data_IF_218228739751
#
_entry.id   IF_218228739751
#
_cell.length_a   1.000
_cell.length_b   1.000
_cell.length_c   1.000
_cell.angle_alpha   90.00
_cell.angle_beta   90.00
_cell.angle_gamma   90.00
#
_symmetry.space_group_name_H-M   'P 1'
#
loop_
_entity.id
_entity.type
_entity.pdbx_description
1 polymer ?
#
# COMPACT_ATOMS: atom_id res chain seq x y z
N UNK A 1 -15.64 0.34 -15.76
CA UNK A 1 -15.33 -1.13 -16.18
C UNK A 1 -14.84 -2.49 -15.20
N UNK A 2 -15.14 -3.29 -15.08
CA UNK A 2 -14.74 -4.13 -13.75
C UNK A 2 -13.56 -4.35 -13.34
N UNK A 3 -13.05 -4.09 -12.24
CA UNK A 3 -12.14 -4.33 -11.64
C UNK A 3 -11.27 -5.39 -11.78
N UNK A 4 -9.99 -5.50 -12.62
CA UNK A 4 -9.82 -7.21 -12.83
C UNK A 4 -8.71 -6.90 -11.44
N UNK A 5 -9.09 -8.48 -10.91
CA UNK A 5 -8.28 -8.93 -9.79
C UNK A 5 -7.42 -9.80 -9.98
N UNK A 6 -6.48 -9.80 -9.56
CA UNK A 6 -6.10 -11.53 -9.13
C UNK A 6 -4.77 -11.66 -7.94
N UNK A 7 -5.45 -13.18 -7.39
CA UNK A 7 -4.64 -13.36 -6.09
C UNK A 7 -3.94 -14.33 -6.25
N UNK A 8 -2.89 -14.13 -5.56
CA UNK A 8 -1.58 -15.55 -5.62
C UNK A 8 -1.05 -15.36 -3.72
N UNK A 9 -1.38 -16.25 -3.33
CA UNK A 9 -0.42 -16.63 -2.20
C UNK A 9 -1.00 -15.28 -1.21
N UNK A 10 -2.41 -15.31 -1.04
CA UNK A 10 -2.60 -14.04 0.03
C UNK A 10 -1.94 -12.56 -0.56
N UNK A 11 -1.19 -12.61 -1.53
CA UNK A 11 -1.03 -10.78 -2.64
C UNK A 11 -2.13 -10.90 -3.33
N UNK A 12 -3.16 -9.80 -3.62
CA UNK A 12 -4.24 -9.25 -3.97
C UNK A 12 -3.75 -8.29 -4.69
N UNK A 13 -3.88 -8.18 -6.26
CA UNK A 13 -3.33 -7.57 -7.02
C UNK A 13 -4.67 -6.79 -7.82
N UNK A 14 -4.75 -5.75 -7.84
CA UNK A 14 -5.90 -5.28 -8.60
C UNK A 14 -5.20 -4.23 -9.68
N UNK A 15 -5.84 -4.16 -10.97
CA UNK A 15 -5.26 -3.34 -12.00
C UNK A 15 -6.45 -2.01 -12.37
N UNK A 16 -5.85 -1.47 -12.57
CA UNK A 16 -6.64 0.10 -13.02
C UNK A 16 -7.68 0.47 -12.06
N UNK A 17 -7.01 0.12 -10.82
CA UNK A 17 -7.78 0.65 -9.72
C UNK A 17 -8.14 2.20 -9.08
N UNK A 18 -7.18 2.58 -9.06
CA UNK A 18 -7.25 4.33 -8.69
C UNK A 18 -6.81 4.65 -10.02
N UNK A 19 -8.24 6.05 -10.32
CA UNK A 19 -7.62 6.74 -11.12
C UNK A 19 -6.51 7.28 -11.78
N UNK A 20 -6.29 7.53 -12.92
CA UNK A 20 -5.14 7.77 -13.15
C UNK A 20 -4.72 9.58 -13.06
N UNK A 21 -5.89 10.32 -13.40
CA UNK A 21 -5.22 11.60 -13.39
C UNK A 21 -5.17 12.16 -11.85
N UNK A 22 -6.13 11.22 -11.04
CA UNK A 22 -5.66 11.17 -9.51
C UNK A 22 -4.28 10.70 -9.22
N UNK A 23 -3.75 9.65 -9.57
CA UNK A 23 -2.10 9.30 -9.29
C UNK A 23 -1.24 10.74 -10.06
N UNK A 24 -1.71 11.04 -11.17
CA UNK A 24 -1.09 12.20 -11.38
C UNK A 24 -1.28 13.15 -10.44
N UNK A 25 -1.64 13.42 -10.47
CA UNK A 25 -2.16 14.70 -9.19
C UNK A 25 -1.15 14.52 -7.74
N UNK A 26 -1.20 13.23 -7.16
CA UNK A 26 -0.56 12.73 -6.01
C UNK A 26 1.22 12.74 -6.62
N UNK A 27 1.48 12.25 -7.61
CA UNK A 27 2.62 12.21 -8.16
C UNK A 27 3.42 14.10 -7.92
N UNK A 28 2.84 14.76 -8.42
CA UNK A 28 2.57 16.40 -8.49
C UNK A 28 2.98 16.79 -6.99
N UNK A 29 2.13 16.75 -6.12
CA UNK A 29 2.03 16.35 -5.02
C UNK A 29 3.24 16.52 -4.06
N UNK A 30 3.90 15.13 -4.35
CA UNK A 30 4.89 14.70 -4.01
C UNK A 30 5.95 15.91 -4.33
N UNK A 31 6.03 15.82 -6.05
CA UNK A 31 7.38 16.99 -6.52
C UNK A 31 7.14 17.84 -5.64
N UNK A 32 5.88 19.07 -5.45
CA UNK A 32 5.79 20.25 -5.20
C UNK A 32 6.27 20.72 -3.56
N UNK A 33 6.14 20.08 -2.82
CA UNK A 33 6.25 19.78 -1.44
C UNK A 33 7.46 19.28 -0.59
N UNK A 34 8.51 20.40 -1.01
CA UNK A 34 9.61 20.40 -0.21
C UNK A 34 9.82 20.61 1.08
N UNK A 35 8.81 21.49 1.36
CA UNK A 35 9.08 21.54 2.97
C UNK A 35 8.11 20.15 4.28
N UNK A 36 7.77 19.47 3.53
CA UNK A 36 6.73 18.59 4.06
C UNK A 36 7.74 17.10 3.72
N UNK A 37 8.50 17.12 3.24
CA UNK A 37 9.17 16.17 3.14
C UNK A 37 9.93 15.67 3.83
N UNK A 38 9.96 14.11 4.88
CA UNK A 38 11.18 13.06 5.09
C UNK A 38 12.01 12.25 4.36
N UNK A 39 13.13 12.82 4.21
CA UNK A 39 13.89 11.93 3.24
C UNK A 39 14.88 10.77 4.09
N UNK A 40 14.69 9.62 3.88
CA UNK A 40 15.52 8.65 4.50
C UNK A 40 16.32 8.37 2.98
N UNK A 41 18.19 7.82 4.17
CA UNK A 41 19.44 8.40 3.11
C UNK A 41 20.09 7.42 4.05
N UNK A 42 19.47 6.32 4.34
CA UNK A 42 20.24 4.54 5.25
C UNK A 42 20.58 3.78 3.98
N UNK A 43 21.31 2.90 4.39
CA UNK A 43 21.83 2.29 3.82
C UNK A 43 21.08 0.68 2.79
N UNK A 44 20.00 0.86 3.74
CA UNK A 44 19.30 -0.33 3.36
C UNK A 44 17.75 0.15 2.24
N UNK A 45 17.56 1.89 2.80
CA UNK A 45 16.28 2.68 2.42
C UNK A 45 16.62 4.02 2.14
N UNK A 46 16.62 3.86 0.90
CA UNK A 46 16.59 5.68 0.18
C UNK A 46 15.46 6.06 -0.41
N UNK A 47 14.61 6.93 -0.15
CA UNK A 47 13.63 7.35 -0.42
C UNK A 47 13.01 8.88 -0.25
N UNK A 48 12.11 9.79 -0.63
CA UNK A 48 11.31 10.78 -0.19
C UNK A 48 10.03 10.45 0.24
N UNK A 49 9.72 10.81 1.10
CA UNK A 49 8.13 10.88 1.96
C UNK A 49 7.51 11.71 2.16
N UNK A 50 6.45 11.86 2.30
CA UNK A 50 5.21 12.87 2.15
C UNK A 50 4.30 12.08 3.26
N UNK A 51 3.29 12.73 4.13
CA UNK A 51 2.77 12.12 4.81
C UNK A 51 1.05 12.61 4.48
N UNK A 52 0.64 12.15 3.71
CA UNK A 52 -0.83 12.72 2.70
C UNK A 52 -1.86 12.98 4.06
N UNK A 53 -2.21 12.01 4.89
CA UNK A 53 -3.34 11.50 5.94
C UNK A 53 -3.07 13.17 7.14
N UNK A 54 -2.13 13.56 6.97
CA UNK A 54 -1.44 14.93 7.70
C UNK A 54 -1.54 16.09 6.88
N UNK A 55 -1.02 15.70 5.61
CA UNK A 55 -0.77 17.09 4.84
C UNK A 55 -1.87 17.27 3.92
N UNK A 56 -2.99 16.11 3.61
CA UNK A 56 -4.11 16.62 2.51
C UNK A 56 -5.42 15.82 3.00
N UNK A 57 -6.21 15.36 4.25
CA UNK A 57 -6.56 14.60 4.55
C UNK A 57 -7.36 14.28 4.03
N UNK A 58 -8.38 15.36 3.05
CA UNK A 58 -9.29 15.40 1.51
C UNK A 58 -8.64 14.33 0.68
N UNK A 59 -8.05 14.74 0.10
CA UNK A 59 -7.36 13.53 -1.09
C UNK A 59 -6.98 12.11 -0.33
N UNK A 60 -6.42 11.80 0.99
CA UNK A 60 -6.22 10.66 1.41
C UNK A 60 -7.51 10.34 1.72
N UNK A 61 -8.97 10.45 1.85
CA UNK A 61 -10.19 10.14 1.95
C UNK A 61 -10.49 9.61 1.06
N UNK A 62 -10.23 10.47 -0.66
CA UNK A 62 -10.38 9.69 -1.32
C UNK A 62 -9.23 8.60 -2.21
N UNK A 63 -7.80 8.50 -2.06
CA UNK A 63 -7.28 7.52 -2.02
C UNK A 63 -7.61 6.36 -1.46
N UNK A 64 -7.83 6.78 -0.17
CA UNK A 64 -8.43 5.26 0.90
C UNK A 64 -9.58 4.68 0.21
N UNK A 65 -10.31 5.66 -0.47
CA UNK A 65 -12.00 4.82 -0.55
C UNK A 65 -11.51 4.00 -2.33
N UNK A 66 -10.93 4.32 -2.79
CA UNK A 66 -10.28 3.61 -3.64
C UNK A 66 -9.90 1.91 -3.70
N UNK A 67 -8.38 2.38 -2.24
CA UNK A 67 -7.73 1.49 -1.81
C UNK A 67 -9.04 0.08 -0.95
N UNK A 68 -9.69 0.87 -0.26
CA UNK A 68 -10.74 0.35 0.56
C UNK A 68 -12.04 -0.84 -0.11
N UNK A 69 -12.26 -0.05 -1.34
CA UNK A 69 -12.70 -1.26 -2.60
C UNK A 69 -12.11 -2.04 -2.89
N UNK A 70 -10.14 -1.82 -3.36
CA UNK A 70 -9.99 -3.19 -3.28
C UNK A 70 -9.95 -4.34 -1.74
N UNK A 71 -10.09 -3.70 -0.51
CA UNK A 71 -9.49 -4.82 0.36
C UNK A 71 -10.95 -5.44 0.59
N UNK A 72 -12.32 -4.68 0.26
CA UNK A 72 -13.46 -5.31 0.13
C UNK A 72 -13.56 -6.50 -0.34
N UNK A 73 -12.77 -6.68 -1.65
CA UNK A 73 -12.91 -7.96 -2.80
C UNK A 73 -12.22 -8.97 -2.41
N UNK A 74 -10.57 -8.23 -1.65
CA UNK A 74 -9.59 -8.81 -0.69
C UNK A 74 -10.33 -9.69 0.36
N UNK A 75 -11.22 -9.38 1.12
CA UNK A 75 -12.09 -9.81 2.15
C UNK A 75 -13.18 -10.74 1.80
N UNK A 76 -13.45 -10.57 0.50
CA UNK A 76 -14.41 -12.02 -0.05
C UNK A 76 -13.85 -12.97 -0.69
N UNK A 77 -12.32 -12.72 -1.27
CA UNK A 77 -11.75 -14.32 -1.47
C UNK A 77 -11.00 -14.53 -0.64
N UNK A 78 -11.06 -14.10 0.92
CA UNK A 78 -10.25 -15.08 2.37
C UNK A 78 -11.48 -13.99 3.08
N UNK A 79 -12.51 -15.22 3.39
CA UNK A 79 -13.54 -14.41 3.99
C UNK A 79 -13.93 -14.31 5.59
N UNK A 80 -12.47 -15.60 6.38
CA UNK A 80 -12.08 -15.31 7.75
C UNK A 80 -11.73 -13.81 7.78
N UNK A 81 -11.08 -13.16 7.29
CA UNK A 81 -10.76 -12.07 7.07
C UNK A 81 -12.01 -10.66 7.58
N UNK A 82 -13.49 -11.07 6.72
CA UNK A 82 -14.63 -10.32 7.15
C UNK A 82 -14.80 -10.21 8.20
N UNK A 83 -14.38 -11.15 9.44
CA UNK A 83 -14.62 -11.04 10.94
C UNK A 83 -13.99 -10.24 11.72
N UNK A 84 -13.41 -9.07 10.90
CA UNK A 84 -12.45 -7.83 11.68
C UNK A 84 -13.30 -6.83 11.04
N UNK A 85 -12.74 -5.56 11.59
CA UNK A 85 -12.88 -4.33 11.14
C UNK A 85 -11.98 -4.02 11.30
N UNK A 86 -11.26 -3.27 9.86
CA UNK A 86 -10.17 -2.53 10.00
C UNK A 86 -9.78 -0.94 9.77
N UNK A 87 -8.96 -0.72 10.32
CA UNK A 87 -8.93 1.12 9.88
C UNK A 87 -7.35 0.86 8.95
N UNK A 88 -7.68 2.17 8.33
CA UNK A 88 -6.31 2.47 7.66
C UNK A 88 -5.28 3.56 8.78
N UNK A 89 -4.36 3.11 8.91
CA UNK A 89 -3.57 4.33 10.25
C UNK A 89 -2.43 4.96 9.47
N UNK A 90 -1.64 5.30 8.37
CA UNK A 90 -0.91 6.09 8.14
C UNK A 90 -0.75 5.98 6.45
N UNK A 91 -0.97 6.98 5.80
CA UNK A 91 -1.15 7.23 4.09
C UNK A 91 0.54 7.72 3.89
N UNK A 92 1.59 7.18 3.54
CA UNK A 92 3.00 7.61 3.13
C UNK A 92 2.96 7.39 1.27
N UNK A 93 3.38 8.82 0.19
CA UNK A 93 3.43 8.91 -0.73
C UNK A 93 5.02 9.15 -0.66
N UNK A 94 5.28 8.31 -1.67
CA UNK A 94 7.05 7.89 -1.43
C UNK A 94 7.33 7.87 -3.07
N UNK A 95 8.56 8.73 -3.28
CA UNK A 95 9.35 8.78 -4.48
C UNK A 95 10.41 7.96 -4.03
N UNK A 96 10.92 7.11 -4.98
CA UNK A 96 12.08 6.75 -4.74
C UNK A 96 12.77 7.01 -6.84
N UNK A 97 14.22 7.48 -6.60
CA UNK A 97 15.09 7.80 -8.16
C UNK A 97 15.31 6.45 -8.21
N UNK A 98 16.22 6.56 -9.52
CA UNK A 98 16.81 5.57 -10.17
C UNK A 98 18.49 5.23 -8.94
N UNK A 99 18.38 3.79 -8.59
CA UNK A 99 19.58 3.18 -7.48
C UNK A 99 18.48 3.17 -6.38
N UNK A 100 17.66 4.28 -6.01
CA UNK A 100 17.17 4.37 -4.81
C UNK A 100 16.30 2.79 -4.47
N UNK A 101 15.76 2.75 -3.50
CA UNK A 101 14.79 1.67 -3.10
C UNK A 101 14.58 1.49 -1.41
N UNK A 102 13.73 0.82 -1.19
CA UNK A 102 14.04 -0.11 0.08
C UNK A 102 14.37 -1.90 0.05
N UNK A 103 15.89 -1.90 -0.16
CA UNK A 103 16.63 -2.86 -0.98
C UNK A 103 16.33 -4.52 -0.22
N UNK A 104 16.53 -4.38 1.65
CA UNK A 104 16.54 -5.04 2.29
C UNK A 104 15.56 -5.66 2.33
N UNK A 105 14.80 -7.49 2.75
CA UNK A 105 13.66 -7.84 2.75
C UNK A 105 13.39 -7.82 4.04
N UNK A 106 12.05 -7.13 4.23
CA UNK A 106 11.41 -6.92 5.67
C UNK A 106 9.93 -7.63 5.07
N UNK A 107 9.16 -7.27 6.42
CA UNK A 107 7.94 -7.59 6.60
C UNK A 107 7.85 -6.38 8.03
N UNK A 108 5.99 -6.17 8.25
CA UNK A 108 5.52 -4.53 8.51
C UNK A 108 5.36 -4.87 9.84
N UNK A 109 5.48 -5.87 10.88
CA UNK A 109 4.39 -6.36 11.95
C UNK A 109 5.62 -6.98 12.86
N UNK A 110 7.06 -7.62 12.66
CA UNK A 110 8.00 -7.98 13.50
C UNK A 110 8.37 -7.23 14.57
N UNK A 111 8.26 -5.77 14.36
CA UNK A 111 8.68 -4.68 15.35
C UNK A 111 7.31 -4.19 16.23
N UNK A 112 7.15 -4.45 18.10
CA UNK A 112 6.37 -4.31 18.89
C UNK A 112 5.37 -2.65 18.67
N UNK A 113 5.94 -1.95 17.98
CA UNK A 113 5.41 -0.74 18.06
C UNK A 113 4.68 -1.53 16.77
N UNK A 114 5.06 -1.82 15.59
CA UNK A 114 3.98 -2.22 14.44
C UNK A 114 3.26 -3.33 14.35
N UNK A 115 3.21 -4.13 15.48
CA UNK A 115 2.90 -5.92 15.83
C UNK A 115 1.36 -5.62 15.67
N UNK A 116 0.65 -4.66 15.30
CA UNK A 116 -0.91 -4.05 14.87
C UNK A 116 -1.19 -3.99 13.34
N UNK A 117 0.11 -3.99 12.65
CA UNK A 117 -0.35 -4.11 11.28
C UNK A 117 -0.42 -5.30 10.48
N UNK A 118 -1.53 -5.61 10.20
CA UNK A 118 -2.42 -6.55 10.16
C UNK A 118 -2.30 -7.11 8.72
N UNK A 119 -2.10 -6.25 7.45
CA UNK A 119 -2.06 -6.19 5.68
C UNK A 119 -1.46 -4.71 5.85
N UNK A 120 -0.47 -5.09 4.50
CA UNK A 120 0.30 -3.32 4.07
C UNK A 120 -0.79 -3.55 2.78
N UNK A 121 -1.35 -2.18 2.12
CA UNK A 121 -1.38 -1.90 0.76
C UNK A 121 -0.60 -0.88 0.49
N UNK A 122 -0.49 -0.93 -1.09
CA UNK A 122 0.11 -0.44 -1.92
C UNK A 122 -0.69 -0.07 -3.52
N UNK A 123 -0.23 1.65 -3.80
CA UNK A 123 -0.79 1.95 -4.65
C UNK A 123 0.45 2.17 -5.81
N UNK A 124 0.36 2.00 -7.25
CA UNK A 124 1.90 2.69 -8.26
C UNK A 124 1.27 3.62 -8.69
N UNK A 125 2.04 4.82 -8.42
CA UNK A 125 1.25 5.91 -8.66
C UNK A 125 1.74 6.20 -10.05
N UNK A 126 2.80 5.45 -10.74
CA UNK A 126 3.36 5.71 -12.29
C UNK A 126 3.87 4.46 -12.24
N UNK A 127 4.31 4.54 -13.91
CA UNK A 127 4.32 3.29 -15.00
C UNK A 127 6.00 3.17 -14.16
N UNK A 128 7.02 2.16 -14.61
CA UNK A 128 8.07 2.05 -14.58
C UNK A 128 8.59 0.82 -15.37
N UNK A 129 9.32 1.13 -16.14
CA UNK A 129 9.80 0.24 -17.39
C UNK A 129 10.41 -0.97 -16.94
N UNK A 130 11.63 -0.44 -16.61
CA UNK A 130 12.45 -1.26 -15.97
C UNK A 130 12.63 -1.30 -14.41
N UNK A 131 12.62 -1.89 -13.37
CA UNK A 131 12.87 -2.24 -11.94
C UNK A 131 11.68 -1.66 -11.28
N UNK A 132 12.28 -1.59 -10.16
CA UNK A 132 11.22 -1.12 -9.68
C UNK A 132 10.16 -2.03 -8.90
N UNK A 133 10.04 -3.24 -9.43
CA UNK A 133 8.91 -4.14 -8.75
C UNK A 133 9.12 -4.48 -7.10
N UNK A 134 7.96 -4.39 -6.68
CA UNK A 134 7.66 -5.03 -5.15
C UNK A 134 7.73 -6.92 -5.61
N UNK A 135 9.25 -6.94 -4.90
CA UNK A 135 9.78 -8.51 -4.94
C UNK A 135 8.76 -9.23 -3.59
N UNK A 136 8.67 -10.00 -3.63
CA UNK A 136 7.89 -11.24 -2.32
C UNK A 136 8.70 -12.07 -2.57
N UNK A 137 9.40 -12.45 -1.48
CA UNK A 137 10.76 -13.53 -0.89
C UNK A 137 10.09 -15.01 -1.22
N UNK A 138 9.22 -15.32 -0.52
CA UNK A 138 8.52 -16.96 -0.41
C UNK A 138 7.78 -17.38 -1.13
N UNK A 139 7.13 -16.44 -2.25
CA UNK A 139 6.08 -16.58 -3.09
C UNK A 139 6.78 -16.21 -4.46
N UNK A 140 8.06 -16.01 -4.30
CA UNK A 140 9.16 -16.05 -5.83
C UNK A 140 7.98 -14.98 -7.17
N UNK A 141 7.63 -14.08 -6.16
CA UNK A 141 6.75 -13.03 -7.40
C UNK A 141 7.21 -11.67 -7.25
N UNK A 142 7.03 -11.03 -8.67
CA UNK A 142 7.80 -9.55 -8.77
C UNK A 142 6.45 -8.96 -9.32
N UNK A 143 6.03 -7.84 -8.68
CA UNK A 143 5.06 -7.26 -8.65
C UNK A 143 5.25 -5.84 -9.89
N UNK A 144 4.98 -5.89 -11.13
CA UNK A 144 5.54 -4.69 -12.23
C UNK A 144 4.31 -3.18 -11.58
N UNK A 145 5.64 -2.30 -11.38
CA UNK A 145 5.10 -1.21 -10.99
C UNK A 145 4.03 -0.74 -12.34
N UNK A 146 2.52 -0.20 -12.34
CA UNK A 146 2.07 0.29 -13.63
C UNK A 146 0.34 1.33 -12.68
N UNK A 147 0.90 2.39 -13.28
CA UNK A 147 -0.06 3.47 -12.61
C UNK A 147 -1.63 2.83 -12.32
N UNK A 148 -2.19 3.34 -11.25
CA UNK A 148 -2.98 2.92 -10.93
C UNK A 148 -3.38 1.41 -10.39
N UNK A 149 -2.23 0.73 -10.50
CA UNK A 149 -2.07 -0.79 -9.67
C UNK A 149 -2.10 -0.82 -8.17
N UNK A 150 -3.40 -1.04 -7.30
CA UNK A 150 -3.06 -1.64 -6.00
C UNK A 150 -2.82 -3.29 -5.80
N UNK A 151 -1.82 -3.23 -4.96
CA UNK A 151 -1.67 -4.16 -4.06
C UNK A 151 -1.87 -4.29 -2.27
N UNK A 152 -2.36 -5.56 -1.98
CA UNK A 152 -2.77 -6.10 -0.47
C UNK A 152 -1.95 -7.44 -0.34
N UNK A 153 -1.48 -7.31 0.72
CA UNK A 153 -0.53 -9.07 1.63
C UNK A 153 -0.63 -8.30 2.88
N UNK A 154 -0.61 -9.90 3.27
CA UNK A 154 -0.62 -9.93 4.64
C UNK A 154 0.98 -8.67 5.38
N UNK A 155 0.96 -8.74 6.53
CA UNK A 155 1.74 -7.90 7.44
C UNK A 155 3.09 -8.45 7.95
N UNK A 156 3.10 -9.89 7.85
CA UNK A 156 3.57 -10.47 8.61
C UNK A 156 5.14 -10.87 7.97
N UNK A 157 5.62 -12.23 8.84
CA UNK A 157 6.97 -12.83 8.35
C UNK A 157 7.19 -13.59 6.82
N UNK A 158 5.65 -13.91 6.54
CA UNK A 158 5.51 -14.71 5.83
C UNK A 158 5.31 -14.15 4.19
N UNK A 159 5.28 -13.09 4.20
CA UNK A 159 5.24 -12.31 3.33
C UNK A 159 6.75 -11.13 2.71
N UNK A 160 7.83 -11.64 3.26
CA UNK A 160 8.78 -11.33 3.11
C UNK A 160 9.02 -10.38 1.79
N UNK A 161 8.72 -8.98 2.02
CA UNK A 161 9.27 -8.51 0.40
C UNK A 161 10.17 -6.89 1.07
N UNK A 162 10.65 -6.68 -0.74
CA UNK A 162 11.07 -5.70 -0.62
C UNK A 162 11.37 -4.34 -2.45
N UNK A 163 11.36 -3.52 -2.44
CA UNK A 163 11.44 -2.85 -3.43
C UNK A 163 12.61 -2.97 -4.64
N UNK A 164 12.47 -3.34 -5.24
CA UNK A 164 13.69 -3.08 -6.22
C UNK A 164 14.26 -2.30 -7.02
N UNK A 165 15.19 -1.79 -7.16
CA UNK A 165 15.92 0.02 -7.72
C UNK A 165 15.36 -0.10 -8.85
N UNK A 166 14.56 1.04 -9.14
CA UNK A 166 13.92 1.62 -10.78
C UNK A 166 14.76 2.12 -11.36
N UNK A 167 14.69 2.02 -12.68
CA UNK A 167 15.06 2.60 -13.45
C UNK A 167 14.67 3.68 -14.12
N UNK A 168 13.60 4.20 -13.55
CA UNK A 168 13.18 5.62 -13.65
C UNK A 168 12.62 6.29 -12.57
N UNK A 169 12.23 7.37 -11.83
CA UNK A 169 11.77 7.37 -10.85
C UNK A 169 10.59 7.01 -10.65
N UNK A 170 10.45 6.23 -9.37
CA UNK A 170 9.22 5.29 -9.01
C UNK A 170 8.23 6.20 -7.90
N UNK A 171 6.90 6.32 -7.72
CA UNK A 171 6.07 6.50 -7.31
C UNK A 171 4.88 5.57 -6.76
N UNK A 172 4.98 5.50 -5.14
CA UNK A 172 3.94 5.30 -4.77
C UNK A 172 3.18 5.74 -3.73
N UNK A 173 1.90 5.19 -2.99
CA UNK A 173 1.25 5.13 -2.05
C UNK A 173 0.96 4.43 -0.90
N UNK A 174 1.82 4.07 0.45
CA UNK A 174 1.34 3.13 1.00
C UNK A 174 1.30 3.21 2.18
N UNK A 175 0.10 2.23 2.92
CA UNK A 175 -0.37 2.12 4.28
C UNK A 175 -0.21 1.05 4.40
N UNK A 176 -1.10 0.62 5.75
CA UNK A 176 -1.24 -0.18 6.94
C UNK A 176 -3.09 -0.27 7.21
N UNK A 177 -3.70 -1.86 7.00
CA UNK A 177 -4.56 -1.96 8.22
C UNK A 177 -4.15 -2.58 8.81
N UNK A 178 -4.89 -2.10 9.96
CA UNK A 178 -4.98 -2.70 11.67
C UNK A 178 -6.58 -3.26 11.83
N UNK A 179 -6.24 -4.44 13.03
CA UNK A 179 -7.56 -4.26 13.10
C UNK A 179 -8.24 -3.48 13.95
N UNK A 180 -9.68 -2.78 14.21
CA UNK A 180 -10.10 -1.86 14.29
C UNK A 180 -10.28 -2.80 15.94
N UNK A 181 -10.01 -2.24 17.03
CA UNK A 181 -10.03 -2.10 18.47
C UNK A 181 -11.72 -1.54 19.06
N UNK A 182 -11.96 -0.95 18.59
CA UNK A 182 -13.25 -0.06 19.14
C UNK A 182 -12.40 1.31 19.63
N UNK A 183 -10.98 1.87 19.67
CA UNK A 183 -10.83 2.66 20.85
C UNK A 183 -10.70 3.97 19.88
N UNK A 184 -11.02 4.34 18.95
CA UNK A 184 -10.57 5.26 17.48
C UNK A 184 -11.72 5.70 16.58
N UNK A 185 -12.97 6.10 16.81
CA UNK A 185 -13.81 6.31 15.90
C UNK A 185 -13.44 7.18 14.56
N UNK A 186 -12.22 8.36 14.80
CA UNK A 186 -11.81 9.23 13.55
C UNK A 186 -11.01 8.62 12.39
N UNK A 187 -11.03 7.03 12.27
CA UNK A 187 -10.16 6.21 11.29
C UNK A 187 -11.03 5.74 10.31
N UNK A 188 -10.69 5.83 9.04
CA UNK A 188 -11.53 4.82 8.14
C UNK A 188 -11.75 3.38 7.93
N UNK A 189 -13.33 3.03 8.84
CA UNK A 189 -13.63 1.54 9.24
C UNK A 189 -13.97 1.23 7.62
N UNK A 190 -13.54 -0.42 7.58
CA UNK A 190 -14.16 -1.38 6.85
C UNK A 190 -14.82 -2.15 7.32
N UNK A 191 -16.69 -2.17 7.17
CA UNK A 191 -17.60 -3.15 7.70
C UNK A 191 -16.89 -4.21 7.37
N UNK A 192 -16.53 -5.17 8.28
CA UNK A 192 -16.71 -6.75 8.25
C UNK A 192 -18.12 -7.19 7.95
N UNK A 193 -18.16 -8.32 6.56
CA UNK A 193 -19.48 -8.86 5.95
C UNK A 193 -19.45 -9.86 7.36
N UNK A 194 -20.97 -9.94 7.67
CA UNK A 194 -21.32 -10.79 8.73
C UNK A 194 -21.34 -12.21 7.99
N UNK A 195 -20.40 -13.23 8.36
CA UNK A 195 -21.01 -14.76 7.82
C UNK A 195 -22.27 -14.93 8.18
N UNK A 196 -23.01 -15.37 7.82
CA UNK A 196 -24.07 -15.58 8.36
C UNK A 196 -24.09 -17.87 8.83
N UNK A 197 -24.26 -18.30 9.65
CA UNK A 197 -23.73 -19.19 10.09
C UNK A 197 -24.66 -20.40 9.33
N UNK A 198 -24.00 -21.38 8.91
CA UNK A 198 -24.32 -22.68 8.08
C UNK A 198 -25.28 -23.20 9.00
#
# INVERSE_FOLDING_TARGET
MKQQASYFDFIGIYENAINHDFCDWLVDYVDNRSQQVNLRSEFHVQDKQVCLDTFSPGENQVLLHGVTSCLISYTKKYPYLSNSNYVSSLTLLQKTNPKEGYHTFHCENLDWNFSNRTMAWMVYLNDVEKGGETEFLYQDIKVKPEKGKVVIWPGSYTHLHRGNPPGSPKYIATGWYQCDVGLDQSRVRVQGMELQPE
#
